data_IF_357422402414
#
_entry.id   IF_357422402414
#
_cell.length_a   1.000
_cell.length_b   1.000
_cell.length_c   1.000
_cell.angle_alpha   90.00
_cell.angle_beta   90.00
_cell.angle_gamma   90.00
#
_symmetry.space_group_name_H-M   'P 1'
#
loop_
_entity.id
_entity.type
_entity.pdbx_description
1 polymer ?
#
# COMPACT_ATOMS: atom_id res chain seq x y z
N UNK A 1 -142.20 57.16 1.38
CA UNK A 1 -143.24 58.07 1.70
C UNK A 1 -144.14 57.17 0.59
N UNK A 2 -145.30 56.50 1.19
CA UNK A 2 -146.56 56.14 -0.14
C UNK A 2 -146.89 57.41 -0.27
N UNK A 3 -147.42 57.47 -1.58
CA UNK A 3 -147.92 58.81 -2.76
C UNK A 3 -149.45 59.27 -2.09
N UNK A 4 -150.13 57.51 -1.82
CA UNK A 4 -151.44 57.40 -1.51
C UNK A 4 -152.02 58.40 0.28
N UNK A 5 -150.90 58.43 0.82
CA UNK A 5 -150.67 58.61 2.31
C UNK A 5 -150.59 60.70 2.25
N UNK A 6 -149.89 60.55 1.04
CA UNK A 6 -149.37 62.38 1.29
C UNK A 6 -150.58 62.63 0.32
N UNK A 7 -151.39 62.42 -0.67
CA UNK A 7 -152.30 62.78 -1.63
C UNK A 7 -153.47 62.67 -0.84
N UNK A 8 -153.88 61.77 -0.01
CA UNK A 8 -154.93 61.59 0.83
C UNK A 8 -154.78 63.19 1.99
N UNK A 9 -153.58 63.44 2.86
CA UNK A 9 -153.28 64.68 3.68
C UNK A 9 -153.36 65.61 2.53
N UNK A 10 -153.01 66.18 1.88
CA UNK A 10 -153.49 67.31 0.63
C UNK A 10 -154.78 67.36 0.43
N UNK A 11 -155.15 66.20 -0.24
CA UNK A 11 -156.66 66.37 -0.34
C UNK A 11 -157.96 67.47 0.79
N UNK A 12 -157.17 67.31 2.29
CA UNK A 12 -157.98 67.90 3.63
C UNK A 12 -158.04 69.82 3.36
N UNK A 13 -157.02 70.27 2.46
CA UNK A 13 -156.81 71.46 2.23
C UNK A 13 -156.93 72.10 1.09
N UNK A 14 -156.28 71.26 -0.26
CA UNK A 14 -156.88 71.21 -1.42
C UNK A 14 -157.62 70.73 -2.82
N UNK A 15 -157.66 71.18 -3.73
CA UNK A 15 -159.07 70.38 -4.62
C UNK A 15 -158.06 68.70 -4.83
N UNK A 16 -159.13 67.74 -5.38
CA UNK A 16 -158.61 66.14 -5.61
C UNK A 16 -157.44 66.96 -6.66
N UNK A 17 -157.70 67.53 -7.72
CA UNK A 17 -156.49 68.06 -9.07
C UNK A 17 -154.88 68.23 -8.44
N UNK A 18 -155.21 69.61 -7.74
CA UNK A 18 -154.38 69.82 -6.95
C UNK A 18 -153.64 69.56 -6.13
N UNK A 19 -154.19 68.18 -5.44
CA UNK A 19 -153.54 67.49 -4.55
C UNK A 19 -152.84 66.41 -5.23
N UNK A 20 -153.07 65.77 -6.22
CA UNK A 20 -152.68 64.81 -7.10
C UNK A 20 -151.48 65.56 -7.92
N UNK A 21 -151.41 66.64 -8.36
CA UNK A 21 -149.78 67.39 -8.72
C UNK A 21 -149.36 67.38 -7.70
N UNK A 22 -149.42 67.78 -6.81
CA UNK A 22 -148.08 68.14 -5.63
C UNK A 22 -148.01 67.19 -4.84
N UNK A 23 -148.68 65.73 -5.12
CA UNK A 23 -148.43 64.96 -4.03
C UNK A 23 -147.32 64.05 -5.30
N UNK A 24 -147.80 64.33 -6.52
CA UNK A 24 -146.77 63.40 -7.63
C UNK A 24 -145.28 64.38 -7.33
N UNK A 25 -145.40 65.70 -7.36
CA UNK A 25 -143.95 66.63 -7.59
C UNK A 25 -143.33 66.30 -6.15
N UNK A 26 -144.19 66.16 -4.91
CA UNK A 26 -143.32 65.59 -3.68
C UNK A 26 -142.54 63.94 -3.99
N UNK A 27 -143.43 63.08 -4.70
CA UNK A 27 -143.10 62.35 -4.60
C UNK A 27 -142.06 61.90 -5.73
N UNK A 28 -141.73 62.41 -6.67
CA UNK A 28 -140.74 62.17 -7.56
C UNK A 28 -139.64 62.76 -7.07
N UNK A 29 -139.77 64.15 -6.55
CA UNK A 29 -138.37 65.16 -5.91
C UNK A 29 -137.67 63.85 -4.41
N UNK A 30 -138.99 63.50 -3.81
CA UNK A 30 -138.86 62.37 -2.62
C UNK A 30 -137.87 61.04 -3.07
N UNK A 31 -138.15 60.39 -4.55
CA UNK A 31 -137.99 59.88 -5.19
C UNK A 31 -136.73 59.78 -6.13
N UNK A 32 -135.81 60.72 -6.41
CA UNK A 32 -134.82 61.45 -6.97
C UNK A 32 -133.63 61.79 -5.42
N UNK A 33 -134.34 62.07 -4.51
CA UNK A 33 -133.57 62.25 -3.25
C UNK A 33 -133.00 60.95 -3.07
N UNK A 34 -131.31 61.40 -2.87
CA UNK A 34 -130.54 60.11 -1.82
C UNK A 34 -131.50 59.61 -0.67
N UNK A 35 -131.37 58.35 -0.45
CA UNK A 35 -132.41 57.62 0.57
C UNK A 35 -130.92 58.09 1.63
N UNK A 36 -131.47 57.93 3.04
CA UNK A 36 -130.94 57.53 4.09
C UNK A 36 -129.85 56.10 3.86
N UNK A 37 -131.04 55.07 3.68
CA UNK A 37 -129.93 53.51 2.97
C UNK A 37 -129.39 54.00 2.26
N UNK A 38 -128.99 54.88 1.05
CA UNK A 38 -128.08 54.72 0.56
C UNK A 38 -126.96 55.86 1.16
N UNK A 39 -126.82 56.41 1.48
CA UNK A 39 -126.04 56.94 2.81
C UNK A 39 -125.21 56.36 3.66
N UNK A 40 -126.40 55.38 4.14
CA UNK A 40 -125.55 54.24 5.32
C UNK A 40 -124.95 52.98 4.46
N UNK A 41 -124.98 52.90 3.07
CA UNK A 41 -124.51 52.32 2.43
C UNK A 41 -123.22 52.75 1.74
N UNK A 42 -123.21 53.59 1.03
CA UNK A 42 -122.24 54.39 1.07
C UNK A 42 -120.95 54.56 2.29
N UNK A 43 -121.35 54.99 3.59
CA UNK A 43 -120.66 54.93 4.84
C UNK A 43 -120.15 53.59 5.37
N UNK A 44 -120.66 52.44 4.83
CA UNK A 44 -120.36 51.13 5.37
C UNK A 44 -119.10 51.17 4.25
N UNK A 45 -119.49 51.04 3.28
CA UNK A 45 -118.47 50.85 1.87
C UNK A 45 -117.39 51.91 1.96
N UNK A 46 -117.14 53.41 2.60
CA UNK A 46 -115.59 53.92 3.02
C UNK A 46 -115.53 53.42 4.07
N UNK A 47 -116.36 52.87 4.97
CA UNK A 47 -115.81 52.38 6.29
C UNK A 47 -114.68 51.18 6.11
N UNK A 48 -115.24 50.20 4.95
CA UNK A 48 -114.52 48.83 4.85
C UNK A 48 -113.32 49.23 3.58
N UNK A 49 -113.41 50.47 3.23
CA UNK A 49 -111.93 50.63 2.47
C UNK A 49 -111.15 51.49 3.77
N UNK A 50 -111.43 52.36 4.52
CA UNK A 50 -110.85 52.54 5.35
C UNK A 50 -109.99 51.40 6.41
N UNK A 51 -111.13 50.72 6.34
CA UNK A 51 -110.30 49.26 6.78
C UNK A 51 -109.29 48.89 6.24
N UNK A 52 -109.63 48.14 4.52
CA UNK A 52 -108.82 47.75 4.01
C UNK A 52 -107.30 49.02 3.60
N UNK A 53 -107.40 50.02 3.75
CA UNK A 53 -106.17 51.02 3.60
C UNK A 53 -105.52 50.47 5.14
N UNK A 54 -105.71 50.84 6.20
CA UNK A 54 -105.09 50.41 7.35
C UNK A 54 -104.66 48.98 7.09
N UNK A 55 -105.31 48.02 6.71
CA UNK A 55 -104.28 46.38 6.68
C UNK A 55 -103.34 46.52 5.41
N UNK A 56 -103.47 47.06 4.15
CA UNK A 56 -102.62 47.33 3.16
C UNK A 56 -101.25 48.15 3.70
N UNK A 57 -101.65 49.14 4.67
CA UNK A 57 -100.71 50.12 5.11
C UNK A 57 -99.70 49.21 6.20
N UNK A 58 -100.29 48.48 6.86
CA UNK A 58 -99.86 47.08 7.63
C UNK A 58 -98.99 46.35 6.83
N UNK A 59 -99.59 45.81 5.99
CA UNK A 59 -98.64 44.63 4.95
C UNK A 59 -97.44 45.62 4.13
N UNK A 60 -97.76 46.62 3.61
CA UNK A 60 -96.70 47.68 3.59
C UNK A 60 -95.17 47.75 4.58
N UNK A 61 -95.66 48.23 5.38
CA UNK A 61 -95.03 48.02 6.71
C UNK A 61 -93.86 46.74 6.59
N UNK A 62 -94.75 45.90 6.96
CA UNK A 62 -93.97 44.28 6.87
C UNK A 62 -93.34 43.50 5.62
N UNK A 63 -93.95 44.47 4.83
CA UNK A 63 -93.11 44.13 3.43
C UNK A 63 -91.72 45.28 3.73
N UNK A 64 -91.74 46.30 3.95
CA UNK A 64 -90.43 47.21 4.13
C UNK A 64 -89.40 46.75 5.36
N UNK A 65 -89.84 46.05 6.47
CA UNK A 65 -88.95 45.20 7.27
C UNK A 65 -88.77 43.99 6.94
N UNK A 66 -89.46 43.22 6.24
CA UNK A 66 -88.52 41.81 5.30
C UNK A 66 -87.78 42.50 3.91
N UNK A 67 -88.14 43.62 3.42
CA UNK A 67 -86.61 43.86 2.47
C UNK A 67 -85.79 44.73 3.42
N UNK A 68 -85.69 45.38 4.28
CA UNK A 68 -84.65 45.78 5.32
C UNK A 68 -84.06 44.58 5.94
N UNK A 69 -84.07 43.62 6.43
CA UNK A 69 -83.94 42.28 6.66
C UNK A 69 -83.36 41.70 5.29
N UNK A 70 -83.85 41.78 4.24
CA UNK A 70 -83.39 41.10 3.06
C UNK A 70 -81.83 41.46 3.03
N UNK A 71 -81.89 43.20 2.62
CA UNK A 71 -80.74 43.84 2.31
C UNK A 71 -79.35 43.44 3.71
N UNK A 72 -79.59 43.51 4.93
CA UNK A 72 -79.04 43.32 5.76
C UNK A 72 -78.22 41.93 5.71
N UNK A 73 -79.06 40.32 5.57
CA UNK A 73 -78.75 39.37 4.92
C UNK A 73 -77.78 39.21 3.62
N UNK A 74 -78.12 40.34 3.08
CA UNK A 74 -76.83 40.37 1.70
C UNK A 74 -76.11 40.68 1.91
N UNK A 75 -76.11 42.47 2.84
CA UNK A 75 -74.90 42.47 2.82
C UNK A 75 -73.29 41.82 3.76
N UNK A 76 -74.39 40.91 4.85
CA UNK A 76 -73.79 39.62 5.60
C UNK A 76 -73.30 38.81 4.57
N UNK A 77 -74.02 38.90 3.61
CA UNK A 77 -73.35 37.22 2.56
C UNK A 77 -72.38 38.11 1.60
N UNK A 78 -72.29 39.35 1.25
CA UNK A 78 -71.27 40.22 0.62
C UNK A 78 -70.15 39.79 1.40
N UNK A 79 -70.11 40.52 2.34
CA UNK A 79 -68.98 40.75 3.53
C UNK A 79 -68.34 39.15 3.77
N UNK A 80 -68.91 38.09 3.38
CA UNK A 80 -69.05 36.38 3.63
C UNK A 80 -67.90 36.44 2.05
N UNK A 81 -68.51 36.49 1.36
CA UNK A 81 -67.81 36.34 -0.17
C UNK A 81 -66.44 37.09 -0.37
N UNK A 82 -66.11 37.99 0.22
CA UNK A 82 -65.36 39.23 0.17
C UNK A 82 -63.96 38.42 1.15
N UNK A 83 -64.13 37.98 2.05
CA UNK A 83 -63.31 36.75 3.13
C UNK A 83 -63.30 35.84 2.10
N UNK A 84 -63.98 35.09 1.73
CA UNK A 84 -63.94 33.85 0.94
C UNK A 84 -62.32 34.21 -0.02
N UNK A 85 -62.72 35.32 -0.91
CA UNK A 85 -62.04 35.89 -2.30
C UNK A 85 -60.27 35.95 -1.45
N UNK A 86 -59.84 36.59 -0.24
CA UNK A 86 -59.22 36.68 0.12
C UNK A 86 -58.53 35.23 0.75
N UNK A 87 -59.33 34.51 1.19
CA UNK A 87 -58.49 33.35 1.94
C UNK A 87 -58.23 32.36 0.35
N UNK A 88 -59.08 32.53 -0.39
CA UNK A 88 -58.92 31.38 -1.47
C UNK A 88 -57.79 32.26 -2.19
N UNK A 89 -57.04 33.30 -2.37
CA UNK A 89 -56.18 33.72 -3.04
C UNK A 89 -54.87 33.64 -2.32
N UNK A 90 -55.29 33.84 -0.95
CA UNK A 90 -53.63 33.08 0.15
C UNK A 90 -53.70 31.57 -0.06
N UNK A 91 -54.58 30.63 0.06
CA UNK A 91 -54.51 29.35 -0.76
C UNK A 91 -53.60 29.39 -1.92
N UNK A 92 -54.00 29.92 -2.89
CA UNK A 92 -53.32 30.07 -4.64
C UNK A 92 -51.50 30.40 -4.27
N UNK A 93 -51.54 31.61 -3.74
CA UNK A 93 -50.03 32.02 -3.40
C UNK A 93 -49.42 30.67 -2.09
N UNK A 94 -49.74 30.08 -1.03
CA UNK A 94 -49.76 28.72 -0.66
C UNK A 94 -49.24 27.86 -1.39
N UNK A 95 -49.85 27.91 -2.66
CA UNK A 95 -49.64 26.41 -3.42
C UNK A 95 -48.89 27.02 -4.48
N UNK A 96 -49.02 27.71 -4.87
CA UNK A 96 -47.69 28.32 -5.76
C UNK A 96 -46.17 28.19 -4.98
N UNK A 97 -46.33 28.48 -3.83
CA UNK A 97 -44.89 28.44 -2.86
C UNK A 97 -44.28 26.70 -3.09
N UNK A 98 -45.74 26.29 -2.56
CA UNK A 98 -45.52 24.29 -2.40
C UNK A 98 -44.97 23.90 -3.79
N UNK A 99 -45.74 24.12 -5.13
CA UNK A 99 -45.21 23.67 -6.10
C UNK A 99 -43.86 23.88 -6.38
N UNK A 100 -43.02 24.99 -5.75
CA UNK A 100 -42.24 25.63 -6.43
C UNK A 100 -40.68 24.84 -5.76
N UNK A 101 -41.43 24.44 -4.44
CA UNK A 101 -40.64 23.54 -3.41
C UNK A 101 -41.00 22.31 -3.54
N UNK A 102 -41.50 21.85 -4.46
CA UNK A 102 -41.45 20.22 -4.70
C UNK A 102 -40.56 20.14 -5.82
N UNK A 103 -40.95 21.25 -6.87
CA UNK A 103 -39.79 21.35 -8.07
C UNK A 103 -38.16 21.60 -7.79
N UNK A 104 -37.52 22.48 -6.45
CA UNK A 104 -36.85 22.57 -5.86
C UNK A 104 -36.13 20.96 -5.20
N UNK A 105 -36.71 20.02 -4.79
CA UNK A 105 -36.94 18.95 -3.75
C UNK A 105 -36.62 17.98 -4.76
N UNK A 106 -37.36 17.87 -6.44
CA UNK A 106 -37.42 17.06 -7.33
C UNK A 106 -35.79 17.01 -7.92
N UNK A 107 -35.82 18.61 -7.77
CA UNK A 107 -34.07 18.93 -8.73
C UNK A 107 -32.99 18.23 -7.68
N UNK A 108 -33.09 18.37 -6.60
CA UNK A 108 -32.25 18.14 -5.87
C UNK A 108 -32.32 16.54 -4.97
N UNK A 109 -33.07 15.72 -5.07
CA UNK A 109 -33.26 14.22 -5.66
C UNK A 109 -32.37 13.90 -6.93
N UNK A 110 -33.02 14.49 -8.35
CA UNK A 110 -32.01 14.25 -9.09
C UNK A 110 -30.78 14.36 -9.10
N UNK A 111 -30.12 15.42 -8.50
CA UNK A 111 -28.77 15.53 -8.04
C UNK A 111 -27.71 14.62 -7.14
N UNK A 112 -28.88 14.37 -6.13
CA UNK A 112 -28.48 13.24 -5.33
C UNK A 112 -27.98 11.62 -5.96
N UNK A 113 -29.79 11.55 -6.91
CA UNK A 113 -29.49 10.15 -8.04
C UNK A 113 -27.76 10.00 -8.88
N UNK A 114 -27.58 11.05 -9.03
CA UNK A 114 -26.31 11.39 -9.79
C UNK A 114 -25.16 11.41 -9.35
N UNK A 115 -25.05 11.99 -7.91
CA UNK A 115 -23.94 12.07 -7.30
C UNK A 115 -23.69 9.99 -6.55
N UNK A 116 -24.83 9.17 -6.51
CA UNK A 116 -24.97 8.25 -5.63
C UNK A 116 -24.25 7.34 -6.71
N UNK A 117 -25.15 7.31 -8.50
CA UNK A 117 -24.26 6.54 -9.14
C UNK A 117 -22.84 6.71 -9.39
N UNK A 118 -22.73 8.05 -9.61
CA UNK A 118 -20.79 8.49 -9.35
C UNK A 118 -20.05 7.73 -8.41
N UNK A 119 -20.83 7.25 -7.23
CA UNK A 119 -20.35 6.92 -6.52
C UNK A 119 -20.04 5.23 -6.16
N UNK A 120 -20.89 4.99 -6.99
CA UNK A 120 -21.19 3.27 -7.30
C UNK A 120 -20.13 2.98 -7.83
N UNK A 121 -20.20 3.56 -9.35
CA UNK A 121 -18.57 3.64 -10.44
C UNK A 121 -17.75 3.84 -9.33
N UNK A 122 -17.12 4.73 -8.68
CA UNK A 122 -15.79 4.85 -8.07
C UNK A 122 -15.76 3.61 -7.40
N UNK A 123 -16.71 3.04 -6.19
CA UNK A 123 -16.51 1.91 -5.64
C UNK A 123 -16.31 0.77 -6.22
N UNK A 124 -16.75 0.40 -7.94
CA UNK A 124 -16.69 -0.58 -8.21
C UNK A 124 -15.52 -0.93 -9.31
N UNK A 125 -14.64 0.26 -9.76
CA UNK A 125 -13.34 0.64 -10.02
C UNK A 125 -12.18 0.46 -8.35
N UNK A 126 -12.80 1.08 -7.75
CA UNK A 126 -12.03 0.48 -5.98
C UNK A 126 -11.97 -0.87 -5.96
N UNK A 127 -12.54 -1.70 -6.42
CA UNK A 127 -13.10 -2.73 -5.59
C UNK A 127 -12.32 -3.86 -6.91
N UNK A 128 -12.05 -3.50 -8.25
CA UNK A 128 -11.31 -4.13 -9.36
C UNK A 128 -9.91 -4.06 -8.79
N UNK A 129 -8.99 -2.63 -8.78
CA UNK A 129 -8.18 -2.63 -7.92
C UNK A 129 -7.70 -3.38 -6.99
N UNK A 130 -8.28 -3.46 -5.52
CA UNK A 130 -8.51 -4.54 -4.90
C UNK A 130 -7.81 -5.62 -4.92
N UNK A 131 -8.80 -5.88 -6.11
CA UNK A 131 -8.66 -7.46 -6.54
C UNK A 131 -7.42 -7.69 -7.84
N UNK A 132 -7.00 -6.52 -8.04
CA UNK A 132 -5.92 -6.70 -9.00
C UNK A 132 -4.45 -6.80 -7.75
N UNK A 133 -4.84 -6.02 -6.90
CA UNK A 133 -3.87 -6.15 -5.55
C UNK A 133 -3.83 -7.30 -4.89
N UNK A 134 -4.52 -8.43 -4.61
CA UNK A 134 -4.29 -9.37 -3.75
C UNK A 134 -4.01 -10.55 -4.84
N UNK A 135 -4.30 -10.49 -6.25
CA UNK A 135 -3.36 -11.31 -6.68
C UNK A 135 -2.25 -10.97 -7.34
N UNK A 136 -1.50 -9.58 -7.02
CA UNK A 136 -0.20 -9.21 -7.02
C UNK A 136 0.62 -10.23 -5.57
N UNK A 137 -0.33 -9.79 -4.52
CA UNK A 137 -0.29 -10.85 -2.94
C UNK A 137 0.01 -11.70 -3.05
N UNK A 138 -0.63 -12.20 -4.04
CA UNK A 138 -0.45 -13.92 -3.96
C UNK A 138 0.64 -14.07 -4.83
N UNK A 139 1.08 -13.81 -5.92
CA UNK A 139 2.19 -14.05 -6.98
C UNK A 139 3.18 -13.73 -5.49
N UNK A 140 3.72 -12.22 -5.35
CA UNK A 140 4.74 -12.23 -4.27
C UNK A 140 4.91 -13.56 -3.35
N UNK A 141 3.89 -13.96 -2.87
CA UNK A 141 4.19 -15.01 -1.64
C UNK A 141 4.62 -16.11 -2.18
N UNK A 142 4.15 -16.27 -3.52
CA UNK A 142 4.83 -17.74 -4.35
C UNK A 142 5.92 -17.47 -4.71
N UNK A 143 6.72 -16.40 -4.97
CA UNK A 143 7.72 -16.36 -5.61
C UNK A 143 8.76 -16.14 -4.79
N UNK A 144 8.07 -15.12 -3.11
CA UNK A 144 9.05 -15.22 -1.93
C UNK A 144 9.17 -16.85 -1.21
N UNK A 145 7.86 -17.59 -1.23
CA UNK A 145 8.28 -19.31 -0.93
C UNK A 145 9.29 -19.85 -1.96
N UNK A 146 9.25 -19.71 -3.14
CA UNK A 146 10.18 -20.30 -4.08
C UNK A 146 12.17 -19.38 -3.50
N UNK A 147 11.84 -18.60 -3.26
CA UNK A 147 13.29 -17.64 -3.39
C UNK A 147 13.79 -18.57 -1.63
N UNK A 148 12.92 -18.56 -0.75
CA UNK A 148 13.15 -18.82 0.71
C UNK A 148 13.81 -20.51 0.18
N UNK A 149 13.16 -21.50 -0.49
CA UNK A 149 13.56 -22.52 -0.80
C UNK A 149 14.87 -22.99 -2.07
N UNK A 150 15.25 -21.46 -2.80
CA UNK A 150 16.45 -21.43 -3.39
C UNK A 150 17.76 -21.51 -1.80
N UNK A 151 17.36 -20.44 -1.14
CA UNK A 151 18.48 -20.26 -0.07
C UNK A 151 18.41 -21.45 0.34
N UNK A 152 17.50 -22.64 0.55
CA UNK A 152 17.91 -23.32 1.72
C UNK A 152 18.53 -24.26 0.83
N UNK A 153 18.47 -24.82 -0.81
CA UNK A 153 19.36 -25.35 -1.57
C UNK A 153 20.68 -24.82 -1.89
N UNK A 154 20.78 -23.41 -1.58
CA UNK A 154 22.20 -22.77 -1.79
C UNK A 154 22.90 -23.06 -0.40
N UNK A 155 22.15 -23.28 1.01
CA UNK A 155 22.81 -23.35 2.32
C UNK A 155 23.73 -24.64 2.55
N UNK A 156 22.11 -25.99 1.71
CA UNK A 156 23.28 -27.34 1.68
C UNK A 156 24.31 -27.49 0.16
N UNK A 157 24.28 -27.03 -0.76
CA UNK A 157 25.16 -27.12 -1.32
C UNK A 157 26.32 -26.33 -0.61
N UNK A 158 26.06 -25.65 -0.44
CA UNK A 158 27.50 -24.56 0.65
C UNK A 158 28.52 -25.70 1.81
N UNK A 159 27.14 -26.21 2.46
CA UNK A 159 27.50 -27.17 3.41
C UNK A 159 28.20 -28.30 3.14
N UNK A 160 28.15 -28.74 1.97
CA UNK A 160 28.67 -30.28 0.91
C UNK A 160 29.40 -29.46 0.41
N UNK A 161 30.15 -28.74 -0.08
CA UNK A 161 31.64 -28.09 -0.53
C UNK A 161 32.24 -27.29 0.74
N UNK A 162 32.04 -26.93 1.21
CA UNK A 162 32.66 -26.78 2.71
C UNK A 162 33.27 -28.02 3.47
N UNK A 163 32.43 -29.15 3.10
CA UNK A 163 32.91 -30.55 3.82
C UNK A 163 34.19 -31.56 2.81
N UNK A 164 33.68 -30.95 1.51
CA UNK A 164 34.49 -31.70 0.46
C UNK A 164 36.16 -31.03 0.93
N UNK A 165 35.87 -29.03 0.94
CA UNK A 165 37.00 -28.60 0.84
C UNK A 165 38.01 -29.37 2.40
N UNK A 166 36.96 -29.13 3.44
CA UNK A 166 37.71 -30.01 4.56
C UNK A 166 38.74 -31.27 3.90
N UNK A 167 38.20 -32.37 3.45
CA UNK A 167 38.53 -33.41 2.94
C UNK A 167 40.13 -33.23 1.71
N UNK A 168 39.72 -32.44 0.92
CA UNK A 168 41.12 -31.85 0.13
C UNK A 168 42.33 -31.40 0.88
N UNK A 169 41.63 -30.54 2.40
CA UNK A 169 42.67 -29.68 2.30
C UNK A 169 43.82 -31.25 3.92
N UNK A 170 42.83 -31.96 3.81
CA UNK A 170 43.57 -33.11 4.92
C UNK A 170 44.05 -34.13 3.62
N UNK A 171 43.87 -34.42 2.40
CA UNK A 171 44.97 -35.04 1.33
C UNK A 171 45.38 -34.17 1.46
N UNK A 172 45.87 -33.12 0.99
CA UNK A 172 46.54 -32.06 0.34
C UNK A 172 47.72 -32.06 1.30
N UNK A 173 47.33 -32.19 2.94
CA UNK A 173 48.43 -32.12 4.36
C UNK A 173 48.84 -33.43 4.12
N UNK A 174 48.34 -35.00 3.57
CA UNK A 174 49.10 -35.89 3.69
C UNK A 174 49.48 -36.11 2.27
N UNK A 175 50.02 -35.28 1.11
CA UNK A 175 50.46 -35.55 -0.12
C UNK A 175 51.65 -34.53 0.66
N UNK A 176 52.11 -33.40 0.86
CA UNK A 176 53.05 -32.39 1.21
C UNK A 176 53.54 -33.44 2.34
N UNK A 177 53.25 -34.50 3.30
CA UNK A 177 53.70 -35.10 4.17
C UNK A 177 54.46 -36.64 4.31
N UNK A 178 54.28 -36.74 2.78
CA UNK A 178 54.56 -38.16 1.29
C UNK A 178 55.56 -37.60 0.81
N UNK A 179 55.61 -36.31 0.06
CA UNK A 179 56.71 -35.52 -0.71
C UNK A 179 57.71 -34.85 0.29
N UNK A 180 57.53 -34.97 1.70
CA UNK A 180 59.06 -34.53 2.36
C UNK A 180 59.35 -36.32 2.76
N UNK A 181 58.77 -37.13 3.01
CA UNK A 181 59.62 -38.34 3.22
C UNK A 181 60.29 -38.76 2.01
N UNK A 182 60.15 -38.35 0.35
CA UNK A 182 60.37 -38.88 -0.92
C UNK A 182 61.66 -37.84 -0.67
N UNK A 183 61.58 -36.77 -0.52
CA UNK A 183 62.76 -35.76 -0.55
C UNK A 183 64.03 -36.59 0.52
N UNK A 184 63.41 -36.89 1.51
CA UNK A 184 64.58 -37.63 2.81
C UNK A 184 65.29 -38.58 1.71
N UNK A 185 64.37 -39.91 1.42
CA UNK A 185 65.21 -40.72 0.55
C UNK A 185 65.63 -40.34 -0.66
N UNK A 186 65.42 -39.63 -1.35
CA UNK A 186 66.55 -39.45 -1.99
C UNK A 186 68.27 -38.52 -1.73
N UNK A 187 67.67 -38.11 -0.65
CA UNK A 187 68.62 -37.48 -0.15
C UNK A 187 69.85 -38.52 1.02
N UNK A 188 69.44 -39.48 0.92
CA UNK A 188 69.93 -40.62 2.12
C UNK A 188 70.70 -41.39 0.96
N UNK A 189 70.31 -41.55 0.01
CA UNK A 189 70.90 -42.63 -2.09
C UNK A 189 71.84 -41.43 -1.98
N UNK A 190 71.90 -40.01 -2.09
CA UNK A 190 72.60 -39.35 -2.82
C UNK A 190 73.67 -39.51 -1.99
N UNK A 191 73.98 -39.50 -0.16
CA UNK A 191 75.35 -39.56 0.33
C UNK A 191 75.35 -40.84 0.58
N UNK A 192 74.68 -42.24 0.50
CA UNK A 192 75.29 -43.45 0.42
C UNK A 192 76.40 -43.43 -0.67
N UNK A 193 75.59 -43.57 -1.98
CA UNK A 193 76.87 -43.41 -3.53
C UNK A 193 77.90 -42.37 -3.26
N UNK A 194 77.76 -41.02 -2.16
CA UNK A 194 78.89 -40.12 -2.16
C UNK A 194 80.31 -40.84 -1.76
N UNK A 195 79.41 -41.58 -0.37
CA UNK A 195 80.81 -41.90 0.45
C UNK A 195 81.56 -43.23 -0.05
N UNK A 196 81.28 -43.66 -1.03
CA UNK A 196 81.55 -44.65 -1.78
C UNK A 196 82.57 -44.31 -3.05
N UNK A 197 82.22 -43.94 -3.70
CA UNK A 197 82.95 -43.15 -4.97
C UNK A 197 83.88 -41.87 -4.86
N UNK A 198 83.20 -40.80 -3.67
CA UNK A 198 84.19 -39.92 -3.85
C UNK A 198 85.88 -40.25 -2.83
N UNK A 199 86.27 -41.73 -2.54
CA UNK A 199 87.77 -41.64 -2.14
C UNK A 199 88.50 -42.00 -3.47
N UNK A 200 87.86 -42.19 -4.64
CA UNK A 200 88.52 -42.57 -5.93
C UNK A 200 88.40 -40.82 -6.55
N UNK A 201 87.63 -40.21 -6.90
CA UNK A 201 87.32 -38.86 -7.11
C UNK A 201 88.37 -37.83 -6.88
N UNK A 202 88.42 -38.04 -5.13
CA UNK A 202 89.51 -36.88 -4.47
C UNK A 202 90.70 -37.26 -4.62
N UNK A 203 91.30 -38.69 -5.35
CA UNK A 203 92.50 -39.25 -5.40
C UNK A 203 93.01 -38.52 -6.87
N UNK A 204 91.67 -38.71 -7.86
CA UNK A 204 91.98 -38.35 -9.23
C UNK A 204 92.21 -36.94 -9.49
N UNK A 205 91.48 -36.11 -8.47
CA UNK A 205 91.35 -34.46 -8.70
C UNK A 205 92.33 -33.87 -8.22
N UNK A 206 92.11 -34.24 -6.97
CA UNK A 206 93.06 -33.41 -6.23
C UNK A 206 94.52 -34.37 -5.79
N UNK A 207 94.50 -35.44 -5.85
CA UNK A 207 95.50 -36.70 -5.29
C UNK A 207 95.80 -37.22 -3.60
N UNK A 208 94.03 -37.09 -3.50
CA UNK A 208 94.15 -36.67 -1.89
C UNK A 208 93.76 -38.50 -1.55
N UNK A 209 94.71 -39.16 -1.14
CA UNK A 209 94.49 -40.43 -0.98
C UNK A 209 93.46 -40.81 0.58
N UNK A 210 92.19 -41.01 0.47
CA UNK A 210 91.72 -41.29 1.82
C UNK A 210 91.93 -42.11 2.62
N UNK A 211 92.25 -42.39 4.20
CA UNK A 211 92.93 -43.34 5.55
C UNK A 211 91.47 -43.88 5.57
N UNK A 212 91.44 -44.96 5.34
CA UNK A 212 90.23 -45.78 6.12
C UNK A 212 88.75 -45.69 5.35
N UNK A 213 87.49 -45.05 5.51
CA UNK A 213 85.94 -44.63 4.92
C UNK A 213 85.70 -43.38 5.37
N UNK A 214 85.27 -42.87 4.14
CA UNK A 214 84.18 -41.53 4.52
C UNK A 214 82.92 -41.95 5.10
N UNK A 215 82.84 -41.83 6.23
CA UNK A 215 81.64 -41.87 7.48
C UNK A 215 80.40 -40.46 7.46
N UNK A 216 79.09 -40.59 7.82
CA UNK A 216 78.59 -40.31 8.83
C UNK A 216 78.79 -39.77 9.47
N UNK A 217 79.36 -38.93 10.77
CA UNK A 217 79.46 -39.12 12.16
C UNK A 217 78.72 -37.28 12.91
N UNK A 218 78.54 -37.18 13.95
CA UNK A 218 78.51 -36.25 14.98
C UNK A 218 79.91 -35.49 15.45
N UNK A 219 80.35 -34.65 15.14
CA UNK A 219 81.61 -34.54 15.73
C UNK A 219 81.44 -33.32 16.60
N UNK A 220 81.98 -32.38 17.53
CA UNK A 220 82.50 -31.95 18.47
C UNK A 220 82.52 -30.48 17.74
N UNK A 221 82.50 -29.28 17.40
CA UNK A 221 82.27 -28.06 17.06
C UNK A 221 82.97 -26.83 18.09
N UNK A 222 84.00 -26.31 17.72
CA UNK A 222 84.76 -24.98 18.05
C UNK A 222 83.87 -24.41 19.43
N UNK A 223 82.46 -24.68 19.37
CA UNK A 223 81.33 -24.05 20.58
C UNK A 223 80.68 -25.73 21.70
N UNK A 224 81.51 -26.70 21.25
CA UNK A 224 80.95 -27.78 22.42
C UNK A 224 79.79 -28.21 21.80
N UNK A 225 79.33 -28.21 21.23
CA UNK A 225 77.88 -28.56 20.46
C UNK A 225 78.48 -29.39 19.36
N UNK A 226 77.56 -30.70 19.59
CA UNK A 226 77.77 -31.61 18.89
C UNK A 226 76.66 -31.37 17.42
N UNK A 227 77.52 -31.74 16.07
CA UNK A 227 77.23 -31.54 14.60
C UNK A 227 77.17 -33.06 13.67
N UNK A 228 76.22 -33.16 13.39
CA UNK A 228 76.05 -34.13 12.25
C UNK A 228 77.02 -33.70 10.75
N UNK A 229 77.84 -34.74 10.67
CA UNK A 229 78.48 -34.23 9.41
C UNK A 229 78.22 -35.30 8.09
N UNK A 230 77.91 -35.23 6.86
CA UNK A 230 77.40 -35.81 6.01
C UNK A 230 78.58 -37.20 5.95
N UNK A 231 79.54 -36.10 5.33
CA UNK A 231 81.12 -36.81 4.96
C UNK A 231 82.11 -36.41 5.90
N UNK A 232 82.39 -37.31 6.26
CA UNK A 232 83.98 -37.21 7.19
C UNK A 232 84.72 -38.65 7.04
N UNK A 233 86.15 -37.66 6.95
CA UNK A 233 87.22 -38.77 7.25
C UNK A 233 89.30 -38.10 7.22
N UNK A 234 89.70 -39.23 7.21
CA UNK A 234 91.37 -39.08 7.19
C UNK A 234 91.26 -38.89 5.44
N UNK A 235 92.44 -38.12 5.28
CA UNK A 235 92.94 -38.12 3.44
C UNK A 235 94.07 -37.60 3.51
N UNK A 236 95.82 -37.91 2.77
CA UNK A 236 96.89 -38.13 3.06
C UNK A 236 97.46 -37.53 1.30
N UNK A 237 98.03 -36.03 1.56
CA UNK A 237 98.43 -35.94 0.17
C UNK A 237 99.90 -35.16 0.42
N UNK A 238 100.92 -35.70 -0.34
CA UNK A 238 102.69 -35.58 -0.13
C UNK A 238 102.95 -35.21 1.26
N UNK A 239 102.31 -36.63 1.52
CA UNK A 239 102.78 -36.54 3.41
C UNK A 239 101.98 -35.25 4.22
N UNK A 240 101.12 -34.37 3.86
CA UNK A 240 100.33 -34.23 4.95
C UNK A 240 98.84 -34.50 4.94
N UNK A 241 98.46 -34.41 5.89
CA UNK A 241 97.38 -34.93 6.46
C UNK A 241 95.87 -34.09 6.20
N UNK A 242 95.22 -34.24 5.75
CA UNK A 242 93.65 -33.39 5.76
C UNK A 242 92.77 -34.21 6.05
N UNK A 243 91.45 -33.44 6.97
CA UNK A 243 90.22 -33.67 7.34
C UNK A 243 89.54 -33.88 6.09
N UNK A 244 89.10 -34.33 5.13
CA UNK A 244 87.77 -34.06 4.10
C UNK A 244 86.62 -33.65 5.37
N UNK A 245 85.81 -32.36 4.98
CA UNK A 245 84.64 -32.62 5.85
C UNK A 245 83.18 -32.34 4.33
N UNK A 246 82.70 -32.75 4.18
CA UNK A 246 81.45 -32.94 2.98
C UNK A 246 79.80 -32.67 3.60
N UNK A 247 79.03 -32.48 2.42
CA UNK A 247 77.36 -32.07 2.74
C UNK A 247 77.03 -32.70 1.37
N UNK A 248 76.50 -33.69 1.80
CA UNK A 248 75.52 -33.59 0.04
C UNK A 248 74.04 -33.26 0.22
N UNK A 249 73.62 -32.64 -1.19
CA UNK A 249 72.50 -31.63 -1.33
C UNK A 249 72.26 -32.31 -3.05
N UNK A 250 71.04 -32.53 -2.91
CA UNK A 250 70.25 -33.14 -4.39
C UNK A 250 70.25 -32.17 -4.96
N UNK A 251 69.40 -30.88 -4.84
CA UNK A 251 69.92 -29.76 -5.70
C UNK A 251 70.88 -28.84 -4.81
N UNK A 252 72.00 -28.32 -5.07
CA UNK A 252 73.19 -27.19 -5.11
C UNK A 252 72.44 -25.79 -5.21
N UNK A 253 72.74 -24.99 -4.65
CA UNK A 253 72.53 -23.69 -4.78
C UNK A 253 73.69 -22.83 -4.11
N UNK A 254 73.53 -21.50 -4.12
CA UNK A 254 74.72 -20.86 -3.86
C UNK A 254 74.13 -20.71 -2.10
N UNK A 255 72.81 -20.46 -1.76
CA UNK A 255 72.57 -20.55 -0.33
C UNK A 255 73.00 -21.46 0.69
N UNK A 256 73.00 -22.78 0.05
CA UNK A 256 73.62 -24.10 0.22
C UNK A 256 75.15 -23.96 0.63
N UNK A 257 75.57 -23.86 -0.39
CA UNK A 257 76.85 -23.23 -0.20
C UNK A 257 77.76 -22.40 0.64
N UNK A 258 76.82 -21.22 0.86
CA UNK A 258 77.00 -20.54 2.10
C UNK A 258 76.68 -20.82 3.25
N UNK A 259 75.52 -21.64 3.33
CA UNK A 259 75.15 -22.10 4.67
C UNK A 259 75.68 -23.47 5.13
N UNK A 260 76.51 -23.95 4.11
CA UNK A 260 77.38 -25.48 4.23
C UNK A 260 78.77 -24.49 4.83
N UNK A 261 79.42 -23.62 4.29
CA UNK A 261 80.52 -22.43 4.92
C UNK A 261 80.57 -22.10 6.68
N UNK A 262 78.94 -21.67 6.69
CA UNK A 262 78.79 -21.07 8.36
C UNK A 262 78.09 -22.27 9.30
N UNK A 263 77.63 -23.45 8.73
CA UNK A 263 77.01 -24.29 9.71
C UNK A 263 77.70 -25.43 9.86
N UNK A 264 78.72 -25.61 8.95
CA UNK A 264 79.91 -26.64 9.09
C UNK A 264 81.19 -25.79 8.94
N UNK A 265 81.94 -25.56 8.24
CA UNK A 265 83.43 -24.95 7.87
C UNK A 265 83.55 -24.20 8.80
N UNK A 266 83.04 -22.95 9.26
CA UNK A 266 83.17 -22.16 10.64
C UNK A 266 83.06 -22.69 11.78
N UNK A 267 82.11 -23.80 12.22
CA UNK A 267 81.79 -24.41 13.52
C UNK A 267 83.20 -25.36 13.65
N UNK A 268 83.67 -25.81 12.35
CA UNK A 268 84.85 -26.58 12.22
C UNK A 268 86.20 -26.49 12.42
N UNK A 269 86.22 -25.04 12.41
CA UNK A 269 87.64 -24.08 12.17
C UNK A 269 88.12 -24.45 13.37
N UNK A 270 88.99 -24.96 13.52
CA UNK A 270 90.37 -24.93 15.27
C UNK A 270 90.03 -26.66 15.36
N UNK A 271 89.01 -27.19 15.11
CA UNK A 271 88.61 -28.29 15.81
C UNK A 271 89.95 -29.03 15.01
N UNK A 272 89.58 -29.25 13.28
CA UNK A 272 90.70 -30.11 12.95
C UNK A 272 91.28 -29.50 11.86
N UNK A 273 92.41 -29.90 11.88
CA UNK A 273 93.93 -29.66 11.06
C UNK A 273 93.38 -29.79 9.61
N UNK A 274 93.75 -28.58 8.83
CA UNK A 274 94.09 -29.15 6.82
C UNK A 274 92.48 -29.15 6.98
N UNK A 275 91.18 -28.59 6.77
CA UNK A 275 90.17 -28.56 6.17
C UNK A 275 90.24 -29.35 4.47
N UNK A 276 89.62 -30.14 4.25
CA UNK A 276 89.26 -30.34 2.95
C UNK A 276 87.63 -30.61 2.46
N UNK A 277 87.21 -28.78 2.22
CA UNK A 277 85.21 -29.14 2.04
C UNK A 277 84.82 -29.58 0.71
N UNK A 278 84.41 -30.46 1.06
CA UNK A 278 83.35 -31.38 -0.75
C UNK A 278 81.75 -31.11 -0.21
N UNK A 279 81.44 -30.51 -1.81
CA UNK A 279 79.77 -30.99 -1.69
C UNK A 279 79.67 -32.26 -2.61
N UNK A 280 78.46 -32.21 -2.76
CA UNK A 280 78.07 -33.64 -3.33
C UNK A 280 76.44 -32.99 -4.31
N UNK A 281 76.20 -33.18 -4.99
CA UNK A 281 75.60 -33.07 -5.50
C UNK A 281 74.72 -33.59 -6.81
N UNK A 282 73.46 -33.86 -6.81
CA UNK A 282 73.03 -34.56 -8.33
C UNK A 282 72.98 -33.32 -9.59
N UNK A 283 72.45 -32.03 -9.24
CA UNK A 283 72.09 -30.85 -9.86
C UNK A 283 72.27 -29.63 -9.17
N UNK A 284 72.62 -28.37 -9.87
CA UNK A 284 72.70 -27.08 -9.34
C UNK A 284 71.54 -26.70 -9.49
N UNK A 285 71.45 -25.41 -9.09
CA UNK A 285 69.69 -24.86 -9.38
C UNK A 285 70.10 -23.07 -9.79
N UNK A 286 71.86 -22.78 -10.35
CA UNK A 286 71.94 -21.88 -11.01
C UNK A 286 73.15 -22.41 -11.82
N UNK A 287 73.18 -21.65 -12.89
CA UNK A 287 74.82 -21.83 -13.80
C UNK A 287 75.91 -21.52 -13.22
N UNK A 288 76.15 -20.89 -12.45
CA UNK A 288 77.45 -20.32 -11.77
C UNK A 288 77.36 -20.79 -10.20
N UNK A 289 77.17 -21.88 -9.77
CA UNK A 289 76.82 -22.33 -8.59
C UNK A 289 78.18 -23.06 -8.21
N UNK A 290 78.80 -23.47 -9.28
CA UNK A 290 80.03 -24.84 -8.99
C UNK A 290 80.95 -23.30 -9.03
N UNK A 291 81.48 -22.50 -9.93
CA UNK A 291 82.04 -21.53 -9.85
C UNK A 291 81.93 -20.70 -8.58
N UNK A 292 81.05 -20.54 -8.26
CA UNK A 292 80.85 -19.83 -6.83
C UNK A 292 81.68 -20.78 -5.14
N UNK A 293 81.28 -21.81 -5.76
CA UNK A 293 81.67 -23.10 -4.72
C UNK A 293 82.85 -23.33 -4.84
N UNK A 294 83.69 -23.64 -6.26
CA UNK A 294 85.19 -23.40 -6.76
C UNK A 294 85.90 -22.15 -5.58
N UNK A 295 85.37 -20.71 -6.08
CA UNK A 295 86.01 -19.51 -5.76
C UNK A 295 86.09 -19.49 -3.85
N UNK A 296 85.30 -20.31 -3.54
CA UNK A 296 85.30 -20.02 -1.90
C UNK A 296 86.36 -21.27 -1.52
N UNK A 297 86.96 -22.41 -2.57
CA UNK A 297 87.71 -23.12 -2.03
C UNK A 297 87.14 -24.71 -1.84
N UNK A 298 86.03 -25.01 -2.01
CA UNK A 298 85.11 -26.20 -1.98
C UNK A 298 84.75 -27.08 -3.59
N UNK A 299 85.60 -28.48 -3.33
CA UNK A 299 85.46 -29.04 -4.42
C UNK A 299 84.47 -29.38 -4.44
N UNK A 300 83.56 -29.34 -5.71
CA UNK A 300 81.78 -30.21 -5.80
C UNK A 300 82.25 -31.25 -6.95
N UNK A 301 80.90 -32.29 -6.48
CA UNK A 301 81.07 -33.50 -7.35
C UNK A 301 79.60 -33.88 -7.70
N UNK A 302 79.71 -34.46 -9.01
CA UNK A 302 78.06 -34.55 -9.06
C UNK A 302 77.64 -35.84 -9.18
N UNK A 303 76.84 -36.73 -8.74
CA UNK A 303 76.98 -38.16 -8.39
C UNK A 303 76.65 -38.87 -9.42
N UNK A 304 76.27 -38.27 -10.85
CA UNK A 304 76.80 -38.71 -12.07
C UNK A 304 78.17 -39.29 -12.41
N UNK A 305 79.15 -38.51 -11.89
CA UNK A 305 80.20 -39.15 -11.74
C UNK A 305 81.06 -39.99 -11.12
N UNK A 306 79.86 -40.63 -10.35
CA UNK A 306 80.19 -41.79 -8.96
C UNK A 306 80.19 -43.29 -9.94
#
# INVERSE_FOLDING_TARGET
MRYEDVQSKLQTVFSPEQAAVLAQVIHEAYTDLVKTSDFNELKEIVRNLSVKMGELAEAQKRTEQRVEELAEAQRGSEARLTRLETIVGELAQAQKRTEKRVEELAEAQKRTEQRVEELAEAQKETQKEVSRLDRALQKLAEAQQRTEQRVEELAEAQKRTEEELRKLIGEHAETRRQLGGLTATVGYRLEDEALKALPALLQRDHGLVVKGRLTRKFVRDNQGKDIEVNIIGQAERNGQTYTIVGESKSQLSKKDVDAFIRKKLKRLEGVFADVFPVLVTYMISQPDVEDYAKQKGIAVYYSYEF
#
